data_IF_356027358181
#
_entry.id   IF_356027358181
#
_cell.length_a   1.000
_cell.length_b   1.000
_cell.length_c   1.000
_cell.angle_alpha   90.00
_cell.angle_beta   90.00
_cell.angle_gamma   90.00
#
_symmetry.space_group_name_H-M   'P 1'
#
loop_
_entity.id
_entity.type
_entity.pdbx_description
1 polymer ?
#
# COMPACT_ATOMS: atom_id res chain seq x y z
N UNK A 1 -35.85 32.51 27.02
CA UNK A 1 -35.26 33.26 28.07
C UNK A 1 -33.66 33.41 27.98
N UNK A 2 -33.19 34.46 27.57
CA UNK A 2 -31.91 35.26 27.69
C UNK A 2 -30.22 34.26 27.30
N UNK A 3 -30.37 35.26 26.16
CA UNK A 3 -28.83 34.87 25.61
C UNK A 3 -27.46 35.75 25.96
N UNK A 4 -26.37 35.17 25.68
CA UNK A 4 -25.03 36.51 26.14
C UNK A 4 -25.26 36.94 25.26
N UNK A 5 -24.93 38.07 24.65
CA UNK A 5 -24.22 39.30 23.78
C UNK A 5 -23.41 39.41 24.68
N UNK A 6 -21.89 40.06 24.48
CA UNK A 6 -20.81 40.52 24.88
C UNK A 6 -20.25 41.50 23.82
N UNK A 7 -20.40 43.02 23.69
CA UNK A 7 -20.04 43.81 22.71
C UNK A 7 -18.55 43.83 21.99
N UNK A 8 -17.95 44.21 21.00
CA UNK A 8 -16.48 44.54 20.65
C UNK A 8 -15.92 45.70 20.82
N UNK A 9 -14.58 45.57 20.99
CA UNK A 9 -13.88 46.45 19.92
C UNK A 9 -12.35 45.86 20.04
N UNK A 10 -12.22 46.68 19.09
CA UNK A 10 -10.70 45.96 18.47
C UNK A 10 -9.74 46.12 19.06
N UNK A 11 -8.78 45.26 19.31
CA UNK A 11 -7.12 45.45 19.61
C UNK A 11 -6.70 44.93 18.71
N UNK A 12 -5.67 46.02 18.06
CA UNK A 12 -4.39 45.51 17.13
C UNK A 12 -3.48 45.60 17.84
N UNK A 13 -2.95 44.43 18.02
CA UNK A 13 -1.16 43.93 18.52
C UNK A 13 -0.83 43.31 17.18
N UNK A 14 -0.16 43.84 16.73
CA UNK A 14 0.92 43.60 16.17
C UNK A 14 2.03 42.61 15.75
N UNK A 15 2.07 41.91 14.30
CA UNK A 15 2.28 40.15 14.16
C UNK A 15 4.11 40.65 14.45
N UNK A 16 4.61 39.77 14.57
CA UNK A 16 5.97 39.78 15.14
C UNK A 16 6.83 38.95 13.29
N UNK A 17 6.92 40.08 12.55
CA UNK A 17 7.66 39.80 11.01
C UNK A 17 8.83 38.79 11.29
N UNK A 18 8.34 37.96 10.50
CA UNK A 18 9.30 36.45 10.19
C UNK A 18 10.12 37.12 9.35
N UNK A 19 11.26 36.93 9.81
CA UNK A 19 12.65 37.69 8.66
C UNK A 19 13.21 36.32 8.15
N UNK A 20 12.50 36.33 6.77
CA UNK A 20 12.96 35.73 6.09
C UNK A 20 14.28 35.34 5.97
N UNK A 21 15.36 34.65 5.91
CA UNK A 21 16.56 34.40 5.62
C UNK A 21 16.89 34.70 4.01
N UNK A 22 15.81 35.09 3.23
CA UNK A 22 16.52 34.72 1.68
C UNK A 22 16.66 36.44 1.10
N UNK A 23 16.76 37.46 2.27
CA UNK A 23 16.79 38.93 1.97
C UNK A 23 18.38 39.51 2.06
N UNK A 24 19.21 38.93 2.12
CA UNK A 24 20.72 39.38 1.97
C UNK A 24 21.66 38.29 1.12
N UNK A 25 21.36 38.59 0.07
CA UNK A 25 22.87 38.44 -1.17
C UNK A 25 22.09 38.60 -2.38
N UNK A 26 22.66 39.39 -3.51
CA UNK A 26 22.20 39.12 -4.79
C UNK A 26 22.52 37.84 -5.04
N UNK A 27 21.56 37.13 -5.68
CA UNK A 27 21.86 35.66 -6.21
C UNK A 27 20.84 35.67 -7.60
N UNK A 28 21.67 35.77 -8.74
CA UNK A 28 20.99 34.94 -10.27
C UNK A 28 19.64 34.86 -10.21
N UNK A 29 19.06 35.63 -11.41
CA UNK A 29 17.44 34.74 -11.96
C UNK A 29 16.91 33.24 -12.00
N UNK A 30 18.33 32.90 -12.00
CA UNK A 30 18.34 31.33 -12.34
C UNK A 30 18.15 30.65 -11.36
N UNK A 31 18.56 30.86 -10.05
CA UNK A 31 18.35 30.19 -8.59
C UNK A 31 17.08 30.28 -7.81
N UNK A 32 16.03 31.13 -8.04
CA UNK A 32 15.06 30.78 -8.08
C UNK A 32 14.13 30.19 -8.92
N UNK A 33 14.27 29.72 -10.02
CA UNK A 33 13.78 28.86 -10.38
C UNK A 33 13.99 27.41 -10.16
N UNK A 34 15.03 27.27 -10.34
CA UNK A 34 15.91 26.05 -9.24
C UNK A 34 14.96 25.91 -7.93
N UNK A 35 14.90 26.78 -7.20
CA UNK A 35 13.99 26.94 -5.31
C UNK A 35 12.29 26.13 -5.66
N UNK A 36 12.10 26.89 -6.83
CA UNK A 36 10.54 26.30 -6.89
C UNK A 36 10.54 25.01 -7.56
N UNK A 37 11.13 24.23 -7.68
CA UNK A 37 10.65 22.94 -8.20
C UNK A 37 11.00 21.98 -6.98
N UNK A 38 11.89 22.46 -5.81
CA UNK A 38 12.15 21.78 -4.89
C UNK A 38 11.02 21.68 -3.89
N UNK A 39 10.31 22.48 -3.70
CA UNK A 39 9.27 22.58 -2.68
C UNK A 39 7.67 21.83 -3.20
N UNK A 40 7.23 20.92 -4.13
CA UNK A 40 6.06 20.79 -4.09
C UNK A 40 5.40 19.72 -2.59
N UNK A 41 4.82 20.91 -2.15
CA UNK A 41 4.50 20.40 -0.65
C UNK A 41 3.84 18.69 -0.98
N UNK A 42 3.85 17.76 0.45
CA UNK A 42 2.84 16.84 0.52
C UNK A 42 1.59 16.76 -0.39
N UNK A 43 1.65 15.77 -1.17
CA UNK A 43 0.49 15.62 -2.13
C UNK A 43 -0.58 14.79 -1.49
N UNK A 44 -1.65 15.64 -1.47
CA UNK A 44 -3.16 15.27 -0.42
C UNK A 44 -4.02 14.58 -0.97
N UNK A 45 -4.03 14.15 -2.34
CA UNK A 45 -4.87 13.56 -3.09
C UNK A 45 -4.15 12.72 -4.55
N UNK A 46 -5.03 11.61 -5.06
CA UNK A 46 -4.43 10.89 -6.15
C UNK A 46 -4.89 12.11 -7.55
N UNK A 47 -3.67 12.09 -8.56
CA UNK A 47 -4.09 12.32 -9.62
C UNK A 47 -5.40 11.57 -10.55
N UNK A 48 -6.74 11.32 -10.76
CA UNK A 48 -6.98 10.37 -11.54
C UNK A 48 -6.32 10.32 -13.00
N UNK A 49 -6.34 9.21 -13.67
CA UNK A 49 -6.24 8.82 -14.94
C UNK A 49 -7.22 9.51 -15.60
N UNK A 50 -6.99 10.12 -16.91
CA UNK A 50 -8.25 10.37 -17.64
C UNK A 50 -9.38 9.38 -17.54
N UNK A 51 -10.42 9.53 -18.06
CA UNK A 51 -11.72 8.51 -17.97
C UNK A 51 -11.37 7.49 -19.60
N UNK A 52 -11.40 6.17 -19.39
CA UNK A 52 -10.80 5.12 -20.27
C UNK A 52 -11.61 5.60 -22.16
N UNK A 53 -12.69 6.17 -21.97
CA UNK A 53 -13.63 6.57 -22.89
C UNK A 53 -14.40 7.67 -23.08
N UNK A 54 -15.09 8.13 -23.98
CA UNK A 54 -16.06 9.22 -24.09
C UNK A 54 -17.30 8.94 -23.25
N UNK A 55 -17.59 8.06 -23.06
CA UNK A 55 -18.70 7.60 -22.41
C UNK A 55 -18.87 7.69 -20.86
N UNK A 56 -17.52 7.36 -20.60
CA UNK A 56 -17.62 7.64 -18.96
C UNK A 56 -18.16 6.07 -18.18
N UNK A 57 -18.73 4.99 -19.22
CA UNK A 57 -19.14 4.10 -18.83
C UNK A 57 -18.32 2.81 -17.93
N UNK A 58 -19.16 2.25 -17.29
CA UNK A 58 -18.56 1.87 -16.63
C UNK A 58 -18.15 -0.06 -17.50
N UNK A 59 -18.38 -0.22 -18.66
CA UNK A 59 -17.59 -1.32 -19.57
C UNK A 59 -16.50 -0.42 -19.90
N UNK A 60 -16.64 0.87 -20.59
CA UNK A 60 -15.14 1.21 -20.93
C UNK A 60 -13.81 1.21 -19.94
N UNK A 61 -14.34 1.49 -18.43
CA UNK A 61 -13.76 1.22 -17.64
C UNK A 61 -12.77 0.10 -16.65
N UNK A 62 -13.88 -0.93 -16.80
CA UNK A 62 -13.65 -1.99 -16.57
C UNK A 62 -13.44 -3.27 -17.36
N UNK A 63 -13.12 -2.99 -18.51
CA UNK A 63 -12.25 -3.31 -19.76
C UNK A 63 -10.80 -2.78 -19.58
N UNK A 64 -10.76 -1.83 -19.24
CA UNK A 64 -9.29 -1.18 -18.99
C UNK A 64 -8.62 -1.85 -17.78
N UNK A 65 -9.30 -1.81 -16.90
CA UNK A 65 -8.59 -2.22 -15.45
C UNK A 65 -8.71 -3.44 -15.64
N UNK A 66 -9.23 -4.40 -15.96
CA UNK A 66 -9.06 -5.99 -15.86
C UNK A 66 -8.24 -6.31 -17.31
N UNK A 67 -8.15 -5.98 -18.19
CA UNK A 67 -7.04 -5.78 -18.92
C UNK A 67 -5.69 -5.45 -18.36
N UNK A 68 -5.69 -4.34 -17.65
CA UNK A 68 -4.08 -4.05 -16.75
C UNK A 68 -4.14 -5.01 -16.21
N UNK A 69 -4.70 -5.33 -15.01
CA UNK A 69 -4.81 -6.53 -13.90
C UNK A 69 -4.30 -8.07 -14.44
N UNK A 70 -4.52 -8.22 -15.88
CA UNK A 70 -4.69 -9.41 -16.07
C UNK A 70 -3.34 -9.69 -17.22
N UNK A 71 -2.70 -8.54 -17.54
CA UNK A 71 -1.78 -8.15 -17.91
C UNK A 71 -0.26 -7.74 -17.45
N UNK A 72 0.95 -9.03 -17.21
CA UNK A 72 2.11 -8.47 -16.94
C UNK A 72 2.69 -7.94 -17.49
N UNK A 73 3.67 -6.73 -17.21
CA UNK A 73 4.42 -5.89 -17.66
C UNK A 73 5.77 -5.81 -17.90
N UNK A 74 6.73 -7.26 -16.86
CA UNK A 74 7.14 -7.79 -16.68
C UNK A 74 7.99 -8.72 -16.53
N UNK A 75 8.84 -9.96 -17.10
CA UNK A 75 8.82 -11.79 -17.01
C UNK A 75 9.55 -11.06 -15.86
N UNK A 76 9.32 -12.43 -15.04
CA UNK A 76 10.02 -12.84 -13.79
C UNK A 76 10.47 -14.39 -14.12
N UNK A 77 11.70 -14.55 -13.99
CA UNK A 77 12.34 -15.88 -14.95
C UNK A 77 11.75 -16.94 -13.70
N UNK A 78 12.33 -16.45 -12.36
CA UNK A 78 12.42 -17.50 -11.23
C UNK A 78 11.08 -17.04 -10.32
N UNK A 79 10.31 -17.27 -9.87
CA UNK A 79 9.30 -16.99 -9.25
C UNK A 79 8.98 -17.89 -8.17
N UNK A 80 8.83 -17.32 -6.84
CA UNK A 80 8.50 -18.45 -5.89
C UNK A 80 7.31 -18.13 -5.14
N UNK A 81 6.42 -19.18 -4.81
CA UNK A 81 5.20 -19.39 -4.02
C UNK A 81 5.87 -19.81 -1.98
N UNK A 82 7.14 -20.67 -2.50
CA UNK A 82 8.03 -21.35 -1.65
C UNK A 82 8.76 -21.35 -1.49
N UNK A 83 9.82 -20.56 -1.48
CA UNK A 83 11.00 -19.98 -1.52
C UNK A 83 12.12 -21.36 -2.00
N UNK A 84 11.97 -22.18 -1.67
CA UNK A 84 12.54 -23.10 -1.65
C UNK A 84 11.75 -25.41 -1.67
N UNK A 85 10.44 -25.02 -1.36
CA UNK A 85 9.80 -26.53 -1.59
C UNK A 85 9.22 -26.74 -2.85
N UNK A 86 9.34 -28.20 -3.12
CA UNK A 86 9.24 -28.65 -4.08
C UNK A 86 7.65 -30.06 -4.42
N UNK A 87 6.95 -29.52 -3.38
CA UNK A 87 5.71 -30.26 -3.30
C UNK A 87 4.27 -29.57 -4.03
N UNK A 88 4.12 -29.80 -4.94
CA UNK A 88 3.00 -28.61 -5.73
C UNK A 88 2.03 -29.87 -5.11
N UNK A 89 1.31 -28.82 -4.71
CA UNK A 89 -0.07 -28.97 -4.01
C UNK A 89 -0.77 -28.29 -5.42
N UNK A 90 -1.46 -28.30 -5.61
CA UNK A 90 -2.47 -27.83 -7.14
C UNK A 90 -3.42 -26.83 -5.99
N UNK A 91 -3.50 -26.85 -5.04
CA UNK A 91 -4.66 -26.02 -4.53
C UNK A 91 -5.01 -24.77 -3.99
N UNK A 92 -3.51 -23.85 -3.17
CA UNK A 92 -3.41 -23.06 -2.25
C UNK A 92 -2.98 -21.83 -3.87
N UNK A 93 -3.87 -20.59 -2.96
CA UNK A 93 -3.41 -19.13 -3.56
C UNK A 93 -1.95 -18.85 -3.48
N UNK A 94 -1.10 -18.63 -4.74
CA UNK A 94 0.19 -18.35 -4.88
C UNK A 94 0.54 -17.17 -4.37
N UNK A 95 1.19 -17.04 -3.33
CA UNK A 95 1.96 -15.46 -2.76
C UNK A 95 3.27 -15.28 -3.77
N UNK A 96 3.32 -15.60 -4.69
CA UNK A 96 4.44 -15.15 -5.56
C UNK A 96 5.72 -14.08 -5.75
N UNK A 97 6.72 -14.49 -4.97
CA UNK A 97 7.78 -13.28 -5.03
C UNK A 97 8.87 -13.77 -6.61
N UNK A 98 9.39 -12.46 -6.81
CA UNK A 98 10.19 -12.52 -8.12
C UNK A 98 11.77 -12.76 -7.20
N UNK A 99 12.51 -13.71 -7.60
CA UNK A 99 13.78 -13.96 -7.37
C UNK A 99 14.94 -13.62 -8.58
N UNK A 100 14.64 -13.11 -9.72
CA UNK A 100 15.69 -12.48 -10.52
C UNK A 100 16.83 -11.94 -9.71
N UNK A 101 17.55 -11.93 -9.82
CA UNK A 101 18.92 -11.67 -9.32
C UNK A 101 19.19 -9.95 -9.08
N UNK A 102 18.48 -9.50 -10.18
CA UNK A 102 17.90 -8.00 -10.89
C UNK A 102 17.45 -7.20 -10.49
N UNK A 103 16.73 -7.85 -9.42
CA UNK A 103 15.64 -7.20 -8.12
C UNK A 103 15.70 -7.40 -6.51
N UNK A 104 17.28 -8.11 -6.61
CA UNK A 104 17.96 -8.21 -5.34
C UNK A 104 17.55 -8.59 -4.21
N UNK A 105 16.34 -9.17 -3.95
CA UNK A 105 15.70 -9.98 -2.99
C UNK A 105 16.01 -11.61 -2.85
N UNK A 106 16.71 -12.24 -4.16
CA UNK A 106 17.64 -13.30 -3.85
C UNK A 106 18.85 -13.13 -3.03
N UNK A 107 19.26 -12.46 -3.43
CA UNK A 107 20.51 -11.90 -2.75
C UNK A 107 20.29 -11.61 -1.12
N UNK A 108 19.08 -11.06 -0.90
CA UNK A 108 18.73 -10.54 0.72
C UNK A 108 18.53 -11.82 1.38
N UNK A 109 17.99 -12.89 0.92
CA UNK A 109 17.21 -13.87 1.24
C UNK A 109 18.91 -14.83 1.38
N UNK A 110 19.77 -14.58 0.58
CA UNK A 110 21.08 -15.43 0.77
C UNK A 110 21.87 -14.88 1.87
N UNK A 111 21.96 -13.55 1.78
CA UNK A 111 22.47 -12.93 2.94
C UNK A 111 21.79 -12.66 4.59
N UNK A 112 20.41 -13.45 4.24
CA UNK A 112 19.76 -13.36 5.66
C UNK A 112 19.52 -11.47 5.93
N UNK A 113 19.59 -10.92 5.41
CA UNK A 113 19.23 -9.38 5.37
C UNK A 113 17.69 -9.41 4.75
N UNK A 114 17.37 -10.37 4.18
CA UNK A 114 15.69 -10.14 4.08
C UNK A 114 14.70 -9.24 4.79
N UNK A 115 14.02 -8.31 4.72
CA UNK A 115 12.69 -8.25 5.49
C UNK A 115 11.50 -8.14 4.66
N UNK A 116 10.74 -8.90 5.84
CA UNK A 116 9.43 -8.96 4.89
C UNK A 116 7.86 -8.64 5.64
N UNK A 117 7.08 -7.78 5.47
CA UNK A 117 5.81 -7.29 6.09
C UNK A 117 4.43 -8.14 5.63
N UNK A 118 3.81 -8.68 6.67
CA UNK A 118 3.00 -9.05 6.26
C UNK A 118 1.60 -9.08 7.06
N UNK A 119 0.48 -8.25 6.24
CA UNK A 119 -0.47 -7.77 6.74
C UNK A 119 -1.46 -8.32 6.86
N UNK A 120 -2.20 -8.74 7.46
CA UNK A 120 -3.70 -9.42 7.45
C UNK A 120 -4.51 -9.54 8.32
N UNK A 121 -5.84 -9.84 8.73
CA UNK A 121 -6.87 -10.05 9.25
C UNK A 121 -7.31 -11.40 10.05
N UNK A 122 -6.11 -12.00 10.12
CA UNK A 122 -6.40 -13.06 11.51
C UNK A 122 -6.09 -14.86 10.49
N UNK A 123 -6.09 -14.17 9.33
CA UNK A 123 -5.97 -16.00 8.61
C UNK A 123 -5.06 -17.29 9.23
N UNK A 124 -5.53 -18.38 9.39
CA UNK A 124 -4.43 -19.58 9.87
C UNK A 124 -3.61 -19.81 8.50
N UNK A 125 -3.35 -19.33 7.21
CA UNK A 125 -2.77 -19.52 6.35
C UNK A 125 -1.43 -19.06 6.55
N UNK A 126 -0.47 -19.81 6.76
CA UNK A 126 0.94 -18.92 7.63
C UNK A 126 1.53 -19.49 6.84
N UNK A 127 1.65 -20.29 5.75
CA UNK A 127 3.11 -20.97 4.69
C UNK A 127 3.78 -20.47 4.32
N UNK A 128 3.27 -19.22 3.43
CA UNK A 128 4.73 -18.05 3.05
C UNK A 128 5.57 -17.48 4.15
N UNK A 129 4.67 -17.39 5.30
CA UNK A 129 5.36 -16.43 6.01
C UNK A 129 6.37 -17.51 7.23
N UNK A 130 6.26 -18.56 6.99
CA UNK A 130 7.23 -19.44 7.86
C UNK A 130 7.82 -20.25 6.37
N UNK A 131 7.54 -20.17 5.24
CA UNK A 131 8.85 -20.72 4.33
C UNK A 131 9.94 -19.09 4.31
N UNK A 132 9.56 -18.30 4.00
CA UNK A 132 10.22 -16.99 3.98
C UNK A 132 11.37 -17.07 5.16
N UNK A 133 10.21 -17.15 6.33
CA UNK A 133 11.63 -16.65 7.56
C UNK A 133 12.34 -17.85 7.86
N UNK A 134 12.13 -19.49 7.14
CA UNK A 134 12.92 -20.37 7.11
C UNK A 134 14.11 -20.58 6.03
N UNK A 135 13.79 -19.54 4.85
CA UNK A 135 14.79 -18.82 4.07
C UNK A 135 15.70 -18.15 4.50
N UNK A 136 15.42 -17.72 5.72
CA UNK A 136 16.57 -16.47 6.49
C UNK A 136 15.76 -15.26 6.40
N UNK A 137 14.75 -14.62 6.04
CA UNK A 137 14.17 -13.21 6.34
C UNK A 137 13.35 -13.26 7.88
N UNK A 138 13.55 -11.80 7.87
CA UNK A 138 13.17 -11.53 9.47
C UNK A 138 11.30 -10.99 8.79
N UNK A 139 10.58 -11.94 9.14
CA UNK A 139 9.51 -11.93 8.73
C UNK A 139 8.41 -11.10 9.75
N UNK A 140 7.70 -10.20 9.73
CA UNK A 140 6.75 -9.47 10.60
C UNK A 140 5.55 -9.65 9.87
N UNK A 141 4.44 -10.38 11.11
CA UNK A 141 3.41 -10.25 10.62
C UNK A 141 2.41 -9.67 11.83
N UNK A 142 1.51 -8.99 10.53
CA UNK A 142 0.39 -7.88 11.81
C UNK A 142 -0.64 -8.45 12.19
N UNK A 143 -1.06 -9.47 12.93
CA UNK A 143 -2.30 -9.58 12.91
C UNK A 143 -3.27 -9.55 14.63
N UNK A 144 -4.20 -9.02 14.18
CA UNK A 144 -4.69 -8.47 15.86
C UNK A 144 -5.75 -9.63 16.53
N UNK A 145 -5.61 -10.74 16.10
CA UNK A 145 -5.94 -11.87 16.74
C UNK A 145 -5.30 -12.40 17.25
N UNK A 146 -4.15 -11.83 17.33
CA UNK A 146 -3.13 -12.57 18.28
C UNK A 146 -3.17 -12.20 19.86
N UNK A 147 -2.87 -12.73 20.89
CA UNK A 147 -2.97 -12.97 22.19
C UNK A 147 -2.23 -11.87 23.31
N UNK A 148 -0.70 -12.07 22.72
CA UNK A 148 0.08 -11.14 23.24
C UNK A 148 0.68 -9.54 22.21
N UNK A 149 1.00 -8.46 22.54
CA UNK A 149 1.51 -7.56 21.70
C UNK A 149 2.64 -7.56 21.15
N UNK A 150 3.44 -8.25 21.27
CA UNK A 150 4.70 -9.09 19.98
C UNK A 150 4.88 -10.62 20.64
N UNK A 151 5.32 -11.22 19.46
CA UNK A 151 5.68 -12.84 19.87
C UNK A 151 6.49 -13.08 18.77
N UNK A 152 7.29 -13.48 19.34
CA UNK A 152 8.47 -14.68 19.12
C UNK A 152 7.89 -15.61 18.33
N UNK A 153 7.13 -16.19 17.29
CA UNK A 153 7.03 -17.39 17.58
C UNK A 153 8.31 -18.38 16.95
N UNK A 154 8.69 -18.18 15.84
CA UNK A 154 10.19 -19.00 15.24
C UNK A 154 11.40 -17.70 15.06
N UNK A 155 12.63 -17.82 15.36
CA UNK A 155 13.82 -17.39 15.33
C UNK A 155 13.68 -16.31 14.45
N UNK A 156 13.10 -16.05 13.46
CA UNK A 156 12.90 -14.90 12.69
C UNK A 156 11.08 -14.59 12.09
N UNK A 157 10.58 -15.06 12.98
CA UNK A 157 8.87 -14.65 12.60
C UNK A 157 8.20 -13.97 13.88
N UNK A 158 8.28 -12.97 13.53
CA UNK A 158 7.42 -11.94 14.90
C UNK A 158 5.95 -12.13 14.51
N UNK A 159 5.10 -12.04 15.28
CA UNK A 159 3.27 -12.04 14.86
C UNK A 159 3.57 -10.02 16.13
N UNK A 160 2.90 -9.60 15.77
CA UNK A 160 2.35 -8.12 16.21
C UNK A 160 1.01 -7.63 16.01
N UNK A 161 0.24 -7.82 17.27
CA UNK A 161 -1.10 -7.62 17.79
C UNK A 161 -0.77 -6.54 17.35
N UNK A 162 -1.32 -5.84 15.91
CA UNK A 162 -1.38 -4.87 15.39
C UNK A 162 -2.38 -5.04 14.33
N UNK A 163 -2.83 -4.09 13.85
CA UNK A 163 -4.11 -4.15 12.51
C UNK A 163 -3.56 -2.71 11.77
N UNK A 164 -3.24 -2.92 10.34
CA UNK A 164 -3.01 -2.21 9.48
C UNK A 164 -4.38 -1.47 8.58
N UNK A 165 -3.99 0.02 8.90
CA UNK A 165 -5.01 1.03 8.21
C UNK A 165 -4.55 2.23 7.55
N UNK A 166 -5.31 2.95 6.74
CA UNK A 166 -5.24 3.86 5.86
C UNK A 166 -4.39 5.40 6.56
N UNK A 167 -5.11 5.35 8.34
CA UNK A 167 -4.91 6.50 9.06
C UNK A 167 -4.67 5.92 10.32
N UNK A 168 -3.75 6.84 11.29
CA UNK A 168 -3.41 6.29 12.52
C UNK A 168 -4.87 6.95 13.11
N UNK A 169 -4.93 6.34 14.60
CA UNK A 169 -6.28 6.80 15.09
C UNK A 169 -6.09 8.04 15.92
N UNK A 170 -7.29 8.93 15.45
CA UNK A 170 -6.63 10.42 15.84
C UNK A 170 -6.70 10.54 17.73
N UNK A 171 -5.61 11.44 18.41
CA UNK A 171 -5.19 11.60 19.39
C UNK A 171 -5.99 11.45 20.69
N UNK A 172 -7.50 12.30 20.16
CA UNK A 172 -8.73 11.65 21.08
C UNK A 172 -9.05 10.81 21.11
N UNK A 173 -9.03 9.39 20.40
CA UNK A 173 -9.68 8.49 19.74
C UNK A 173 -8.89 7.51 20.69
N UNK A 174 -7.65 7.65 20.50
CA UNK A 174 -6.94 6.66 20.80
C UNK A 174 -6.67 6.74 22.18
N UNK A 175 -6.65 8.00 23.07
CA UNK A 175 -6.87 7.71 24.76
C UNK A 175 -8.16 6.99 25.06
N UNK A 176 -8.99 6.84 24.59
CA UNK A 176 -10.20 6.26 24.58
C UNK A 176 -10.42 4.78 24.20
N UNK A 177 -10.32 4.86 23.73
CA UNK A 177 -9.42 3.18 23.26
C UNK A 177 -8.01 2.98 23.45
N UNK A 178 -7.68 2.25 24.72
CA UNK A 178 -6.55 2.21 24.47
C UNK A 178 -5.89 0.82 23.67
N UNK A 179 -6.54 0.01 23.82
CA UNK A 179 -6.59 -1.17 22.65
C UNK A 179 -7.08 -1.27 21.43
N UNK A 180 -7.06 -0.06 20.86
CA UNK A 180 -7.55 -0.22 19.63
C UNK A 180 -5.81 0.30 18.56
N UNK A 181 -5.49 -1.39 18.32
CA UNK A 181 -4.07 -0.92 17.74
C UNK A 181 -4.40 -1.23 16.35
N UNK A 182 -4.64 0.02 15.59
CA UNK A 182 -4.57 0.52 14.27
C UNK A 182 -3.43 1.00 13.91
N UNK A 183 -2.92 1.49 12.88
CA UNK A 183 -1.44 1.97 12.45
C UNK A 183 -1.53 2.18 11.18
N UNK A 184 -0.98 2.93 10.62
CA UNK A 184 -0.56 3.19 9.58
C UNK A 184 0.92 2.64 8.85
N UNK A 185 1.17 2.16 7.36
CA UNK A 185 1.94 1.34 7.85
C UNK A 185 3.74 2.16 8.28
N UNK A 186 3.46 3.13 7.26
CA UNK A 186 4.72 4.34 7.04
C UNK A 186 4.75 5.11 9.10
N UNK A 187 3.94 4.98 9.74
CA UNK A 187 4.01 4.74 11.57
C UNK A 187 4.40 3.89 12.17
N UNK A 188 4.21 2.33 11.59
CA UNK A 188 5.19 1.45 12.38
C UNK A 188 6.49 0.80 11.34
N UNK A 189 6.54 1.56 10.38
CA UNK A 189 8.05 1.50 9.79
C UNK A 189 8.96 2.39 10.65
N UNK A 190 8.09 3.66 10.96
CA UNK A 190 9.19 4.26 11.77
C UNK A 190 9.60 4.22 13.13
N UNK A 191 8.33 3.43 13.77
CA UNK A 191 8.60 3.13 15.49
C UNK A 191 9.61 1.52 15.65
N UNK A 192 9.89 0.97 14.35
CA UNK A 192 10.47 -0.02 14.41
C UNK A 192 12.18 0.25 14.21
N UNK A 193 12.02 1.30 13.57
CA UNK A 193 12.98 2.07 12.70
C UNK A 193 13.46 0.78 11.41
N UNK A 194 12.50 0.75 11.11
CA UNK A 194 12.67 0.14 9.69
C UNK A 194 12.49 1.01 8.36
N UNK A 195 13.80 1.02 7.54
CA UNK A 195 14.21 1.94 6.21
C UNK A 195 13.03 1.16 4.98
N UNK A 196 13.39 -0.49 5.11
CA UNK A 196 13.87 -0.92 3.60
C UNK A 196 12.90 -2.42 4.50
N UNK A 197 11.70 -2.65 3.28
CA UNK A 197 11.31 -4.15 3.42
C UNK A 197 11.50 -4.39 1.87
N UNK A 198 11.80 -5.95 1.83
CA UNK A 198 11.96 -6.50 1.02
C UNK A 198 10.11 -7.06 0.03
N UNK A 199 9.52 -7.63 0.92
CA UNK A 199 8.34 -7.94 0.29
C UNK A 199 7.70 -7.47 1.04
N UNK A 200 6.13 -6.75 0.81
CA UNK A 200 4.82 -6.17 1.36
C UNK A 200 3.81 -7.32 0.95
N UNK A 201 3.38 -7.98 1.37
CA UNK A 201 2.35 -9.25 1.44
C UNK A 201 0.81 -8.50 2.44
N UNK A 202 -0.04 -8.14 1.44
CA UNK A 202 -1.24 -7.69 2.12
C UNK A 202 -2.64 -8.17 1.65
N UNK A 203 -3.19 -8.33 2.52
CA UNK A 203 -4.93 -9.23 2.54
C UNK A 203 -5.04 -8.59 3.41
N UNK A 204 -5.82 -7.63 2.99
CA UNK A 204 -7.18 -6.71 4.03
C UNK A 204 -8.17 -6.18 3.81
N UNK A 205 -9.10 -7.11 3.52
CA UNK A 205 -10.52 -7.79 3.13
C UNK A 205 -11.19 -6.32 2.11
N UNK A 206 -10.44 -5.66 1.04
CA UNK A 206 -10.82 -4.22 0.25
C UNK A 206 -10.66 -3.43 1.14
N UNK A 207 -10.02 -3.30 2.26
CA UNK A 207 -8.88 -1.74 2.65
C UNK A 207 -8.06 -1.64 1.94
N UNK A 208 -6.97 -2.87 0.98
CA UNK A 208 -6.04 -2.42 -0.34
C UNK A 208 -6.16 -1.24 -0.66
N UNK A 209 -7.13 -0.73 -1.61
CA UNK A 209 -7.22 0.11 -2.20
C UNK A 209 -6.93 1.45 -1.57
N UNK A 210 -7.50 1.82 0.28
CA UNK A 210 -6.86 2.95 0.66
C UNK A 210 -5.52 2.93 1.47
N UNK A 211 -4.76 1.88 1.46
CA UNK A 211 -3.70 1.18 2.01
C UNK A 211 -2.37 1.64 1.09
N UNK A 212 -3.12 1.39 -0.06
CA UNK A 212 -2.30 1.68 -1.61
C UNK A 212 -2.29 3.45 -1.63
N UNK A 213 -3.37 3.73 -1.76
CA UNK A 213 -3.62 5.20 -1.62
C UNK A 213 -2.42 6.17 -0.16
N UNK A 214 -2.86 5.15 0.93
CA UNK A 214 -1.77 6.14 2.07
C UNK A 214 -0.54 5.71 1.66
N UNK A 215 -0.33 4.81 0.94
CA UNK A 215 1.39 4.24 1.06
C UNK A 215 2.17 5.52 -0.22
N UNK A 216 1.21 5.50 -1.27
CA UNK A 216 1.69 6.63 -2.39
C UNK A 216 1.63 7.92 -2.11
N UNK A 217 0.42 8.54 -0.93
CA UNK A 217 0.72 9.56 -0.78
C UNK A 217 1.60 10.41 0.30
N UNK A 218 2.62 9.23 0.93
CA UNK A 218 3.27 9.10 1.91
C UNK A 218 4.91 8.64 1.31
N UNK A 219 4.68 8.34 0.22
CA UNK A 219 6.17 7.42 -0.33
C UNK A 219 6.78 6.73 0.18
N UNK A 220 5.82 6.53 0.92
CA UNK A 220 6.54 4.89 1.87
C UNK A 220 6.90 3.59 0.77
N UNK A 221 5.99 4.05 -0.24
CA UNK A 221 6.43 2.99 -1.94
C UNK A 221 7.95 2.74 -1.86
N UNK A 222 8.74 3.91 -1.87
CA UNK A 222 10.28 4.17 -2.24
C UNK A 222 11.03 2.87 -1.27
N UNK A 223 10.29 2.78 -0.04
CA UNK A 223 11.17 1.61 0.86
C UNK A 223 10.77 0.31 0.81
N UNK A 224 9.97 -0.08 -0.47
CA UNK A 224 9.69 -1.35 -0.75
C UNK A 224 9.97 -2.29 -2.01
N UNK A 225 10.57 -3.46 -1.90
CA UNK A 225 11.51 -3.67 -3.35
C UNK A 225 10.26 -4.54 -3.78
N UNK A 226 9.06 -5.42 -3.16
CA UNK A 226 8.15 -6.37 -3.89
C UNK A 226 6.94 -6.13 -2.99
N UNK A 227 5.44 -5.76 -3.90
CA UNK A 227 4.20 -5.79 -3.32
C UNK A 227 3.26 -7.29 -4.19
N UNK A 228 2.85 -7.81 -3.16
CA UNK A 228 2.22 -8.76 -3.45
C UNK A 228 0.67 -8.15 -2.27
N UNK A 229 -0.67 -8.05 -3.70
CA UNK A 229 -1.82 -7.95 -2.65
C UNK A 229 -2.83 -8.86 -3.33
N UNK A 230 -3.77 -9.06 -2.77
CA UNK A 230 -5.21 -9.61 -3.01
C UNK A 230 -5.76 -8.30 -2.82
N UNK A 231 -6.30 -8.30 -3.86
CA UNK A 231 -7.14 -7.07 -4.17
C UNK A 231 -8.59 -7.79 -4.10
N UNK A 232 -9.19 -6.84 -3.98
CA UNK A 232 -11.18 -7.07 -3.69
C UNK A 232 -11.85 -6.33 -4.54
N UNK A 233 -12.68 -7.06 -5.52
CA UNK A 233 -13.33 -5.96 -6.42
C UNK A 233 -14.75 -6.56 -6.03
N UNK A 234 -15.26 -7.32 -5.13
CA UNK A 234 -16.78 -7.03 -4.96
C UNK A 234 -17.56 -6.25 -4.45
N UNK A 235 -16.53 -4.76 -4.43
CA UNK A 235 -17.62 -4.01 -4.01
C UNK A 235 -16.96 -2.89 -3.84
N UNK A 236 -16.53 -1.10 -3.85
CA UNK A 236 -15.58 -0.48 -3.74
C UNK A 236 -14.58 -0.52 -2.89
N UNK A 237 -14.49 -1.13 -1.79
CA UNK A 237 -13.77 -0.80 -0.69
C UNK A 237 -13.70 0.48 0.10
N UNK A 238 -13.66 0.58 1.40
CA UNK A 238 -13.32 1.42 2.44
C UNK A 238 -13.15 3.04 2.05
N UNK A 239 -14.16 3.92 2.30
CA UNK A 239 -14.24 5.50 1.62
C UNK A 239 -13.98 5.46 0.20
N UNK A 240 -14.08 4.15 -0.44
CA UNK A 240 -14.24 4.81 -2.11
C UNK A 240 -15.73 4.72 -2.48
N UNK A 241 -15.78 6.11 -2.90
CA UNK A 241 -16.99 6.25 -3.12
C UNK A 241 -17.23 7.02 -4.54
N UNK A 242 -18.77 7.28 -5.04
CA UNK A 242 -18.55 7.64 -6.15
C UNK A 242 -19.75 6.63 -7.18
N UNK A 243 -19.61 6.71 -8.70
CA UNK A 243 -20.50 5.79 -9.44
C UNK A 243 -19.02 4.38 -9.74
N UNK A 244 -19.78 3.47 -9.69
CA UNK A 244 -18.84 2.87 -10.72
C UNK A 244 -17.87 2.41 -11.17
N UNK A 245 -18.46 3.39 -12.18
CA UNK A 245 -17.33 4.10 -12.97
C UNK A 245 -16.20 4.55 -13.02
N UNK A 246 -16.56 5.42 -11.65
CA UNK A 246 -15.70 6.56 -11.05
C UNK A 246 -14.65 5.85 -9.91
N UNK A 247 -15.37 4.84 -9.55
CA UNK A 247 -14.46 3.80 -8.60
C UNK A 247 -13.67 2.89 -9.73
N UNK A 248 -14.30 2.37 -10.35
CA UNK A 248 -12.85 1.44 -10.99
C UNK A 248 -11.70 2.26 -11.63
N UNK A 249 -12.39 3.47 -12.27
CA UNK A 249 -11.06 5.04 -12.48
C UNK A 249 -10.39 4.48 -11.37
N UNK A 250 -10.57 4.87 -10.37
CA UNK A 250 -10.03 5.35 -9.02
C UNK A 250 -8.86 4.07 -8.65
N UNK A 251 -9.54 2.89 -8.36
CA UNK A 251 -8.49 1.94 -8.61
C UNK A 251 -7.59 1.71 -9.50
N UNK A 252 -7.68 2.18 -11.08
CA UNK A 252 -6.68 2.00 -12.18
C UNK A 252 -5.58 2.89 -12.20
N UNK A 253 -6.21 4.40 -11.35
CA UNK A 253 -5.56 5.31 -11.49
C UNK A 253 -4.06 4.87 -10.02
N UNK A 254 -4.67 4.34 -9.10
CA UNK A 254 -3.77 3.85 -8.06
C UNK A 254 -2.87 2.75 -8.75
N UNK A 255 -2.98 1.89 -9.04
CA UNK A 255 -1.98 0.62 -10.17
C UNK A 255 -0.93 1.60 -11.25
N UNK A 256 -1.91 2.82 -11.60
CA UNK A 256 -0.97 4.03 -12.66
C UNK A 256 0.16 4.76 -11.52
N UNK A 257 -0.18 5.12 -10.30
CA UNK A 257 0.99 5.77 -9.82
C UNK A 257 1.78 4.33 -9.35
N UNK A 258 1.75 3.43 -8.69
CA UNK A 258 2.20 2.24 -9.02
C UNK A 258 3.48 1.96 -9.98
N UNK A 259 2.70 2.17 -11.13
CA UNK A 259 3.66 1.95 -12.77
C UNK A 259 4.95 3.37 -11.94
N UNK A 260 4.64 4.66 -12.15
CA UNK A 260 5.12 5.96 -11.79
C UNK A 260 5.85 6.07 -10.62
N UNK A 261 6.16 5.10 -9.72
CA UNK A 261 6.82 4.22 -9.07
C UNK A 261 8.13 3.28 -8.96
N UNK A 262 8.27 3.14 -10.50
CA UNK A 262 8.73 1.72 -11.23
C UNK A 262 8.50 0.37 -10.31
N UNK A 263 7.21 0.05 -9.97
CA UNK A 263 6.78 -0.74 -9.92
C UNK A 263 6.21 -1.75 -11.33
N UNK A 264 6.52 -2.94 -11.53
CA UNK A 264 5.58 -3.25 -12.36
C UNK A 264 5.33 -5.05 -12.61
N UNK A 265 4.17 -4.78 -12.65
CA UNK A 265 3.17 -6.76 -12.58
C UNK A 265 4.00 -7.23 -12.80
N UNK A 266 4.60 -8.49 -12.24
CA UNK A 266 4.79 -9.66 -12.71
C UNK A 266 4.44 -11.25 -12.71
N UNK A 267 2.94 -10.81 -11.92
CA UNK A 267 2.15 -11.92 -11.87
C UNK A 267 0.70 -11.88 -10.82
N UNK A 268 0.29 -12.45 -12.05
CA UNK A 268 -1.27 -12.29 -11.60
C UNK A 268 -2.11 -13.33 -11.24
N UNK A 269 -2.87 -13.45 -10.53
CA UNK A 269 -3.67 -14.72 -10.06
C UNK A 269 -5.18 -14.60 -9.98
N UNK A 270 -5.95 -15.04 -10.47
CA UNK A 270 -7.30 -14.42 -11.11
C UNK A 270 -8.17 -15.69 -9.93
N UNK A 271 -8.34 -15.74 -8.59
CA UNK A 271 -9.05 -16.69 -8.02
C UNK A 271 -10.69 -17.27 -8.11
N UNK A 272 -10.99 -18.55 -8.80
CA UNK A 272 -11.95 -18.88 -9.48
C UNK A 272 -12.47 -19.62 -8.01
N UNK A 273 -12.07 -19.73 -6.48
CA UNK A 273 -12.93 -20.20 -5.92
C UNK A 273 -13.69 -19.31 -5.06
N UNK A 274 -13.46 -17.58 -5.50
CA UNK A 274 -14.39 -16.93 -4.79
C UNK A 274 -14.84 -16.82 -5.71
N UNK A 275 -16.58 -15.82 -5.76
CA UNK A 275 -17.54 -15.60 -6.10
C UNK A 275 -17.12 -14.70 -7.86
N UNK A 276 -17.71 -14.88 -8.37
CA UNK A 276 -17.36 -13.90 -9.74
C UNK A 276 -18.47 -13.42 -10.00
N UNK A 277 -17.78 -12.17 -8.82
CA UNK A 277 -18.39 -10.77 -9.12
C UNK A 277 -17.76 -9.70 -8.87
N UNK A 278 -18.07 -8.62 -9.66
CA UNK A 278 -17.34 -7.09 -9.78
C UNK A 278 -18.04 -6.22 -9.17
N UNK A 279 -17.78 -5.39 -8.61
CA UNK A 279 -18.78 -4.42 -7.91
C UNK A 279 -20.14 -4.92 -7.24
N UNK A 280 -20.57 -6.05 -6.81
CA UNK A 280 -21.89 -6.68 -6.32
C UNK A 280 -22.66 -7.54 -8.23
N UNK A 281 -21.91 -7.18 -8.75
CA UNK A 281 -22.64 -7.71 -10.26
C UNK A 281 -22.16 -8.60 -11.26
N UNK A 282 -22.39 -9.63 -11.26
CA UNK A 282 -22.08 -10.66 -12.10
C UNK A 282 -21.56 -10.59 -13.59
N UNK A 283 -20.48 -9.60 -14.05
CA UNK A 283 -20.66 -8.85 -15.09
C UNK A 283 -18.70 -9.56 -15.62
N UNK A 284 -18.77 -9.21 -16.69
CA UNK A 284 -17.64 -9.48 -17.22
C UNK A 284 -16.20 -10.61 -16.94
N UNK A 285 -16.90 -11.92 -16.61
CA UNK A 285 -16.51 -12.97 -16.40
C UNK A 285 -15.43 -12.49 -15.15
N UNK A 286 -15.93 -11.62 -14.28
CA UNK A 286 -14.44 -11.48 -13.19
C UNK A 286 -14.37 -11.64 -11.96
N UNK A 287 -13.49 -12.67 -11.20
CA UNK A 287 -13.16 -12.91 -9.74
C UNK A 287 -13.51 -11.50 -9.28
N UNK A 288 -14.31 -12.01 -8.08
CA UNK A 288 -14.25 -10.79 -6.87
C UNK A 288 -12.81 -10.59 -5.96
N UNK A 289 -11.88 -11.63 -6.21
CA UNK A 289 -10.62 -11.95 -6.04
C UNK A 289 -9.58 -11.36 -6.99
N UNK A 290 -8.40 -10.73 -6.75
CA UNK A 290 -7.19 -11.35 -7.53
C UNK A 290 -5.96 -11.02 -6.70
N UNK A 291 -5.00 -12.34 -6.28
CA UNK A 291 -3.39 -11.87 -5.95
C UNK A 291 -2.78 -11.39 -7.16
N UNK A 292 -2.27 -10.33 -6.84
CA UNK A 292 -1.12 -9.55 -8.23
C UNK A 292 0.13 -9.38 -7.24
N UNK A 293 0.93 -9.28 -8.25
CA UNK A 293 2.52 -9.21 -7.36
C UNK A 293 3.48 -8.13 -8.45
N UNK A 294 3.89 -7.09 -7.81
CA UNK A 294 4.79 -6.26 -8.48
C UNK A 294 6.33 -6.16 -8.12
N UNK A 295 7.18 -5.78 -8.67
CA UNK A 295 8.45 -5.77 -8.54
C UNK A 295 8.81 -4.36 -8.82
N UNK A 296 9.79 -3.82 -7.67
CA UNK A 296 10.10 -2.00 -8.22
C UNK A 296 11.45 -2.82 -8.48
N UNK A 297 11.66 -2.22 -9.90
CA UNK A 297 12.65 -2.23 -11.24
C UNK A 297 14.05 -1.08 -11.13
N UNK A 298 13.90 -0.32 -9.81
CA UNK A 298 14.85 0.34 -9.27
C UNK A 298 15.77 0.01 -7.99
N UNK A 299 15.08 -1.09 -7.22
CA UNK A 299 15.04 -1.80 -5.97
C UNK A 299 16.91 -1.96 -6.40
N UNK A 300 17.80 -1.87 -5.23
CA UNK A 300 18.63 -2.07 -4.80
C UNK A 300 19.20 -2.93 -3.57
#
# INVERSE_FOLDING_TARGET
CFPWKLDGLPFCFSSPSSADPCCKRGFSFLTHCLCLLLLQGPRWQIRLQPWAGPTQSLDEEAWRFLSYISTTQIVCDHMSADSLATDSSPANKPWLVCLDDRFGLAHQIRSKQCRLYSLGLGSDDTHFEVSMANDGCEVHRFDPSVKSAHVLESQRLWYHRLSIDWRDPHPALAAQKPYSNTRKLGSILNEFGHHKIDVLKADLESAEWKVLENLILEDVLEQIGQLIFEIHLHWPGFEVSGSDSSVVRFWYSLLKELEQKDFRLFHSYKDLSKPQLFLKKEIFNASSCYTLSWVNTRWK
#
